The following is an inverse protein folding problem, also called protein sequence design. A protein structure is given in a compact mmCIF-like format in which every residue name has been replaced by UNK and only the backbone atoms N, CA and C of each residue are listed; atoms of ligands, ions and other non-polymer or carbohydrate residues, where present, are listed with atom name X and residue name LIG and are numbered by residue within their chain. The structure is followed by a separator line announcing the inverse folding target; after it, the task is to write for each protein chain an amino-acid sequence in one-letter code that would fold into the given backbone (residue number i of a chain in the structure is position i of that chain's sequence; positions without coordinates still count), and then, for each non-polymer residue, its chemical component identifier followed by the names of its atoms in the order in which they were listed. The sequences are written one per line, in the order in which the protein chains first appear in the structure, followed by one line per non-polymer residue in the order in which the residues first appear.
data_IF_943397597897
#
_entry.id   IF_943397597897
#
_cell.length_a   1.000
_cell.length_b   1.000
_cell.length_c   1.000
_cell.angle_alpha   90.00
_cell.angle_beta   90.00
_cell.angle_gamma   90.00
#
_symmetry.space_group_name_H-M   'P 1'
#
loop_
_entity.id
_entity.type
_entity.pdbx_description
1 polymer ?
#
# COMPACT_ATOMS: atom_id res chain seq x y z
N UNK A 1 4.05 7.67 -0.12
CA UNK A 1 4.44 7.22 0.97
C UNK A 1 3.78 5.82 1.02
N UNK A 2 4.61 4.72 1.15
CA UNK A 2 3.24 3.51 1.68
C UNK A 2 2.58 3.64 2.55
N UNK A 3 1.53 2.92 3.26
CA UNK A 3 0.75 3.08 3.51
C UNK A 3 1.32 1.80 4.76
N UNK A 4 0.49 2.15 6.38
CA UNK A 4 0.37 1.27 6.91
C UNK A 4 0.44 -0.47 7.19
N UNK A 5 -0.44 -1.04 6.20
CA UNK A 5 -0.65 -2.19 5.90
C UNK A 5 0.72 -2.42 4.94
N UNK A 6 0.46 -1.86 3.71
CA UNK A 6 1.95 -1.95 3.04
C UNK A 6 3.81 -2.10 3.81
N UNK A 7 4.00 -1.34 4.34
CA UNK A 7 5.21 -1.47 5.43
C UNK A 7 5.21 -2.73 5.94
N UNK A 8 3.80 -3.28 6.87
CA UNK A 8 3.62 -4.56 7.48
C UNK A 8 4.37 -5.86 6.56
N UNK A 9 3.29 -5.72 4.86
CA UNK A 9 3.59 -6.32 4.45
C UNK A 9 5.14 -6.97 3.77
N UNK A 10 5.66 -5.23 4.10
CA UNK A 10 7.58 -5.55 3.68
C UNK A 10 8.10 -5.60 4.15
N UNK A 11 7.72 -5.51 5.94
CA UNK A 11 8.50 -6.45 7.07
C UNK A 11 8.37 -7.69 7.13
N UNK A 12 7.31 -8.55 7.15
CA UNK A 12 7.26 -9.96 6.75
C UNK A 12 8.19 -10.74 5.35
N UNK A 13 8.02 -10.05 3.93
CA UNK A 13 8.64 -10.24 3.00
C UNK A 13 10.01 -10.12 3.08
N UNK A 14 10.71 -8.91 3.89
CA UNK A 14 12.06 -8.97 4.30
C UNK A 14 12.96 -9.58 5.32
N UNK A 15 12.12 -10.69 5.58
CA UNK A 15 12.93 -11.64 6.71
C UNK A 15 12.65 -12.95 5.75
N UNK A 16 12.36 -13.09 4.63
CA UNK A 16 12.32 -14.40 3.52
C UNK A 16 14.09 -14.46 3.75
N UNK A 17 14.49 -15.84 4.00
CA UNK A 17 15.82 -16.33 3.32
C UNK A 17 15.82 -16.10 1.90
N UNK A 18 16.86 -15.77 1.55
CA UNK A 18 17.34 -16.20 0.11
C UNK A 18 17.17 -17.52 -0.32
N UNK A 19 16.79 -17.58 -1.69
CA UNK A 19 16.63 -19.31 -2.04
C UNK A 19 14.95 -20.08 -1.79
N UNK A 20 14.30 -19.21 -0.55
CA UNK A 20 13.03 -19.57 -0.40
C UNK A 20 12.06 -18.51 -0.87
N UNK A 21 11.16 -18.72 -0.59
CA UNK A 21 9.63 -18.52 -1.31
C UNK A 21 8.02 -18.09 -0.67
N UNK A 22 7.97 -17.92 -0.40
CA UNK A 22 6.58 -17.26 0.58
C UNK A 22 5.42 -17.45 -0.15
N UNK A 23 4.34 -18.03 -0.18
CA UNK A 23 2.44 -17.79 -0.71
C UNK A 23 2.33 -16.58 0.09
N UNK A 24 1.63 -15.84 -1.31
CA UNK A 24 0.47 -14.64 -0.58
C UNK A 24 -0.59 -15.16 0.26
N UNK A 25 -0.88 -16.27 0.50
CA UNK A 25 -1.73 -17.39 1.52
C UNK A 25 -1.07 -16.98 2.81
N UNK A 26 0.36 -17.87 2.97
CA UNK A 26 0.60 -17.83 4.29
C UNK A 26 1.02 -16.44 4.46
N UNK A 27 1.25 -15.51 4.07
CA UNK A 27 1.50 -14.24 4.53
C UNK A 27 0.12 -13.68 4.43
N UNK A 28 -1.26 -14.03 4.06
CA UNK A 28 -2.53 -13.24 4.43
C UNK A 28 -2.98 -13.95 5.78
N UNK A 29 -2.70 -15.18 6.08
CA UNK A 29 -2.96 -16.22 7.50
C UNK A 29 -2.33 -15.50 8.25
N UNK A 30 -0.93 -14.86 8.50
CA UNK A 30 -0.06 -14.50 9.55
C UNK A 30 -0.64 -12.94 9.54
N UNK A 31 -0.86 -12.40 8.71
CA UNK A 31 -1.66 -11.09 8.94
C UNK A 31 -3.11 -10.62 9.12
N UNK A 32 -3.66 -11.90 8.90
CA UNK A 32 -5.02 -12.14 8.90
C UNK A 32 -5.78 -11.03 7.89
N UNK A 33 -5.30 -11.43 7.12
CA UNK A 33 -5.98 -10.69 5.36
C UNK A 33 -5.65 -11.39 4.45
N UNK A 34 -6.31 -10.81 3.37
CA UNK A 34 -6.75 -11.59 2.16
C UNK A 34 -5.09 -11.12 1.58
N UNK A 35 -5.41 -12.58 0.77
CA UNK A 35 -3.98 -12.63 -0.41
C UNK A 35 -4.13 -11.74 -1.29
N UNK A 36 -5.49 -11.71 -2.10
CA UNK A 36 -5.76 -9.88 -2.99
C UNK A 36 -4.93 -8.71 -2.08
N UNK A 37 -5.16 -8.54 -1.16
CA UNK A 37 -4.86 -7.03 -0.54
C UNK A 37 -3.28 -7.33 -0.04
N UNK A 38 -2.71 -8.49 -0.38
CA UNK A 38 -1.30 -8.51 -0.36
C UNK A 38 -0.97 -8.48 -1.35
N UNK A 39 -1.54 -8.74 -2.51
CA UNK A 39 -0.80 -8.77 -4.13
C UNK A 39 -1.04 -7.46 -4.32
N UNK A 40 -1.80 -6.67 -4.16
CA UNK A 40 -1.75 -5.29 -4.24
C UNK A 40 -0.89 -4.45 -3.82
N UNK A 41 -0.84 -4.93 -2.42
CA UNK A 41 0.24 -3.69 -1.60
C UNK A 41 1.94 -4.22 -2.15
N UNK A 42 2.00 -5.47 -2.39
CA UNK A 42 3.27 -5.79 -3.62
C UNK A 42 3.62 -4.86 -4.52
N UNK A 43 2.38 -5.18 -5.42
CA UNK A 43 2.27 -4.45 -6.99
C UNK A 43 2.18 -3.25 -6.94
N UNK A 44 2.17 -2.18 -5.71
CA UNK A 44 2.37 -0.50 -5.56
C UNK A 44 4.25 -0.43 -5.49
N UNK A 45 4.88 -1.65 -5.31
CA UNK A 45 5.97 -1.54 -5.65
C UNK A 45 6.79 -1.29 -6.55
N UNK A 46 7.96 -0.34 -7.08
CA UNK A 46 7.91 0.29 -8.77
C UNK A 46 8.45 -1.00 -9.06
N UNK A 47 9.24 -1.84 -8.33
CA UNK A 47 10.54 -2.85 -9.26
C UNK A 47 9.92 -4.29 -9.44
N UNK A 48 8.33 -4.58 -9.20
CA UNK A 48 8.01 -5.41 -9.08
C UNK A 48 6.59 -6.20 -8.93
N UNK A 49 5.95 -4.82 -10.08
CA UNK A 49 4.11 -5.03 -10.53
C UNK A 49 4.27 -6.11 -10.61
N UNK A 50 2.34 -6.25 -10.65
CA UNK A 50 1.99 -7.44 -11.31
C UNK A 50 1.81 -7.24 -12.48
N UNK A 51 2.06 -8.50 -13.38
CA UNK A 51 2.17 -8.44 -14.81
C UNK A 51 1.60 -9.80 -14.35
N UNK A 52 0.62 -9.08 -16.29
CA UNK A 52 -0.46 -10.08 -16.84
C UNK A 52 0.11 -11.12 -17.83
N UNK A 53 0.04 -12.37 -17.58
CA UNK A 53 0.59 -13.05 -18.83
C UNK A 53 1.98 -13.86 -18.49
N UNK A 54 2.33 -14.98 -18.92
CA UNK A 54 3.45 -15.76 -19.11
C UNK A 54 4.84 -15.60 -19.30
N UNK A 55 4.85 -14.34 -20.34
CA UNK A 55 5.81 -14.47 -21.27
C UNK A 55 5.89 -12.79 -20.82
N UNK A 56 6.10 -12.10 -19.86
CA UNK A 56 6.21 -10.79 -19.90
C UNK A 56 7.95 -10.65 -19.78
N UNK A 57 8.53 -9.61 -20.01
CA UNK A 57 10.25 -9.52 -19.38
C UNK A 57 10.21 -9.51 -18.18
N UNK A 58 9.31 -8.81 -17.44
CA UNK A 58 8.86 -8.70 -15.96
C UNK A 58 9.11 -10.18 -15.42
N UNK A 59 8.18 -11.16 -15.82
CA UNK A 59 8.26 -12.95 -15.46
C UNK A 59 9.64 -13.12 -16.06
N UNK A 60 10.01 -13.13 -16.47
CA UNK A 60 11.42 -13.82 -16.97
C UNK A 60 12.66 -13.28 -16.24
N UNK A 61 12.25 -12.03 -15.96
CA UNK A 61 14.02 -11.22 -14.86
C UNK A 61 13.28 -11.75 -13.29
N UNK A 62 12.00 -11.93 -13.02
CA UNK A 62 11.94 -12.66 -11.58
C UNK A 62 11.85 -14.09 -11.77
N UNK A 63 12.12 -14.88 -12.70
CA UNK A 63 12.55 -16.19 -12.93
C UNK A 63 13.82 -16.52 -12.30
N UNK A 64 14.74 -15.38 -13.40
CA UNK A 64 16.45 -15.49 -13.43
C UNK A 64 16.73 -14.67 -11.75
N UNK A 65 16.13 -13.97 -11.23
CA UNK A 65 16.24 -13.72 -10.38
C UNK A 65 16.47 -14.82 -8.82
N UNK A 66 15.15 -15.66 -8.91
CA UNK A 66 14.80 -16.85 -8.05
C UNK A 66 15.88 -17.95 -8.54
N UNK A 67 16.33 -18.24 -9.72
CA UNK A 67 16.91 -19.45 -10.24
C UNK A 67 18.57 -18.97 -9.65
N UNK A 68 18.96 -17.76 -9.74
CA UNK A 68 20.27 -17.14 -8.87
C UNK A 68 20.20 -17.50 -7.40
N UNK A 69 19.13 -17.12 -6.55
CA UNK A 69 18.86 -17.59 -5.35
C UNK A 69 18.82 -19.18 -4.96
N UNK A 70 19.00 -20.37 -6.36
CA UNK A 70 19.09 -21.10 -6.26
C UNK A 70 17.94 -22.09 -6.47
N UNK A 71 16.61 -21.51 -6.34
CA UNK A 71 15.37 -21.79 -6.82
C UNK A 71 15.28 -22.78 -8.00
N UNK A 72 15.11 -24.01 -7.67
CA UNK A 72 14.77 -25.09 -9.00
C UNK A 72 12.80 -24.68 -9.81
N UNK A 73 12.96 -24.48 -10.60
CA UNK A 73 11.57 -24.19 -11.59
C UNK A 73 11.71 -25.63 -12.06
N UNK A 74 10.22 -26.62 -12.01
CA UNK A 74 9.83 -27.43 -12.99
C UNK A 74 8.32 -27.33 -13.53
N UNK A 75 9.07 -26.82 -14.75
CA UNK A 75 8.23 -26.62 -16.36
C UNK A 75 8.37 -24.91 -15.88
N UNK A 76 6.94 -24.58 -15.55
CA UNK A 76 6.51 -23.49 -15.12
C UNK A 76 6.42 -22.94 -13.32
N UNK A 77 6.12 -24.02 -12.81
CA UNK A 77 6.09 -24.11 -11.42
C UNK A 77 7.40 -24.20 -11.00
N UNK A 78 7.18 -23.80 -9.13
CA UNK A 78 8.53 -23.84 -8.22
C UNK A 78 8.59 -25.29 -7.90
N UNK A 79 9.21 -26.00 -6.97
CA UNK A 79 9.04 -27.29 -5.90
C UNK A 79 8.68 -26.40 -4.96
N UNK A 80 7.66 -27.31 -3.83
CA UNK A 80 7.32 -27.40 -3.36
C UNK A 80 7.64 -27.07 -1.78
N UNK A 81 9.46 -27.85 -2.20
CA UNK A 81 10.21 -27.67 -1.07
C UNK A 81 11.24 -26.29 -0.91
N UNK A 82 10.63 -25.55 -1.72
CA UNK A 82 11.25 -23.83 -1.62
C UNK A 82 10.12 -23.30 -1.07
N UNK A 83 8.82 -23.73 -0.99
CA UNK A 83 8.04 -22.69 -0.26
C UNK A 83 8.18 -23.11 1.49
N UNK A 84 8.02 -21.46 2.06
CA UNK A 84 7.95 -21.52 3.42
C UNK A 84 6.63 -20.72 3.90
N UNK A 85 6.31 -21.71 5.16
CA UNK A 85 4.97 -20.98 6.13
C UNK A 85 5.32 -19.49 6.57
N UNK A 86 4.46 -19.02 6.45
CA UNK A 86 4.97 -16.91 7.42
C UNK A 86 4.89 -17.45 8.56
N UNK A 87 3.75 -18.26 9.16
CA UNK A 87 3.90 -18.93 10.70
C UNK A 87 5.48 -19.34 11.22
N UNK A 88 5.92 -20.00 10.34
CA UNK A 88 7.32 -20.80 10.99
C UNK A 88 8.85 -19.36 11.07
N UNK A 89 8.36 -18.47 10.32
CA UNK A 89 9.49 -17.81 10.22
C UNK A 89 9.18 -16.74 11.52
N UNK A 90 8.76 -17.32 12.60
CA UNK A 90 8.66 -16.64 14.18
C UNK A 90 7.95 -15.23 13.89
N UNK A 91 7.38 -14.97 13.33
CA UNK A 91 6.33 -13.39 12.73
C UNK A 91 5.78 -13.07 13.54
N UNK A 92 5.28 -14.13 14.77
CA UNK A 92 3.89 -14.25 15.85
C UNK A 92 4.75 -13.89 16.84
N UNK A 93 5.45 -13.49 17.24
CA UNK A 93 5.94 -12.27 18.66
C UNK A 93 6.60 -10.62 18.40
N UNK A 94 7.44 -10.87 17.55
CA UNK A 94 8.20 -9.49 16.82
C UNK A 94 7.07 -8.45 16.64
N UNK A 95 6.90 -7.16 17.38
CA UNK A 95 6.26 -6.32 16.59
C UNK A 95 4.57 -5.93 16.51
N UNK A 96 4.10 -6.75 17.90
CA UNK A 96 2.68 -5.84 18.32
C UNK A 96 3.38 -4.41 18.92
N UNK A 97 4.67 -4.99 19.96
CA UNK A 97 4.81 -3.68 20.65
C UNK A 97 5.88 -3.27 19.91
N UNK A 98 6.91 -2.81 18.83
CA UNK A 98 7.35 -2.23 18.53
C UNK A 98 6.80 -1.15 17.27
N UNK A 99 5.55 -1.88 16.72
CA UNK A 99 4.98 -1.33 16.00
C UNK A 99 3.90 -0.29 16.59
N UNK A 100 3.78 -0.50 17.87
CA UNK A 100 2.85 0.15 18.79
C UNK A 100 3.25 1.45 18.92
N UNK A 101 4.66 1.16 18.93
CA UNK A 101 5.89 2.74 18.87
C UNK A 101 6.17 3.31 18.04
N UNK A 102 5.99 2.15 17.10
CA UNK A 102 6.08 3.07 15.55
C UNK A 102 5.28 3.77 14.45
N UNK A 103 4.34 3.44 14.92
CA UNK A 103 3.15 4.28 14.73
C UNK A 103 2.57 5.33 15.56
N UNK A 104 3.34 5.61 16.38
CA UNK A 104 3.02 6.83 17.47
C UNK A 104 4.03 8.00 16.89
N UNK A 105 5.15 8.02 16.04
CA UNK A 105 5.10 9.05 15.04
C UNK A 105 4.06 9.64 14.65
N UNK A 106 4.44 11.23 14.73
CA UNK A 106 3.63 11.98 14.89
C UNK A 106 2.93 12.24 13.70
N UNK A 107 1.43 12.40 13.49
CA UNK A 107 0.75 12.05 12.60
C UNK A 107 1.34 13.29 11.44
N UNK A 108 1.56 13.17 10.18
CA UNK A 108 1.62 14.01 9.31
C UNK A 108 0.38 14.67 9.21
N UNK A 109 0.16 15.79 9.98
CA UNK A 109 -0.93 16.89 9.85
C UNK A 109 -1.07 17.37 8.18
N UNK A 110 -1.52 16.72 7.41
CA UNK A 110 -2.18 17.13 6.63
C UNK A 110 -3.26 16.42 5.88
N UNK A 111 -4.46 15.57 6.67
CA UNK A 111 -5.73 15.59 5.95
C UNK A 111 -7.09 16.94 6.64
N UNK A 112 -6.91 17.66 5.15
CA UNK A 112 -8.12 18.36 5.07
C UNK A 112 -9.16 18.36 6.52
N UNK A 113 -8.19 19.82 7.05
CA UNK A 113 -9.43 20.60 7.89
C UNK A 113 -9.76 21.34 6.74
N UNK A 114 -11.05 20.62 7.07
CA UNK A 114 -12.56 20.96 6.33
C UNK A 114 -13.46 22.10 7.37
N UNK A 115 -12.57 23.47 7.84
CA UNK A 115 -13.45 24.54 8.74
C UNK A 115 -14.70 23.70 9.15
N UNK A 116 -14.63 23.27 10.42
CA UNK A 116 -16.34 23.55 10.81
C UNK A 116 -16.46 25.09 10.92
N UNK A 117 -17.05 25.64 9.90
CA UNK A 117 -17.82 27.15 10.71
C UNK A 117 -19.11 26.75 11.39
N UNK A 118 -18.37 27.31 12.42
CA UNK A 118 -19.97 27.11 13.93
C UNK A 118 -20.88 28.02 13.83
N UNK A 119 -21.84 27.68 13.62
CA UNK A 119 -23.21 28.51 13.31
C UNK A 119 -23.32 29.29 14.14
N UNK A 120 -22.71 30.75 14.51
CA UNK A 120 -22.76 31.48 15.56
C UNK A 120 -21.95 33.16 15.02
N UNK A 121 -22.50 33.83 14.99
CA UNK A 121 -22.21 35.00 14.43
C UNK A 121 -22.05 35.56 12.61
N UNK A 122 -22.66 35.23 12.24
CA UNK A 122 -22.67 36.10 10.68
C UNK A 122 -23.76 36.81 10.42
N UNK A 123 -23.15 38.10 10.35
CA UNK A 123 -23.87 39.06 10.41
C UNK A 123 -24.58 39.16 9.04
N UNK A 124 -25.74 39.43 8.34
CA UNK A 124 -26.68 39.09 7.24
C UNK A 124 -26.11 40.44 6.24
N UNK A 125 -25.17 41.40 7.14
CA UNK A 125 -24.56 42.11 5.87
C UNK A 125 -23.40 41.40 5.10
N UNK A 126 -22.38 40.47 6.14
CA UNK A 126 -21.45 40.05 5.99
C UNK A 126 -21.94 38.31 4.61
N UNK A 127 -22.88 38.31 4.76
CA UNK A 127 -23.73 37.16 3.33
C UNK A 127 -23.98 37.85 2.48
N UNK A 128 -24.41 39.49 2.88
CA UNK A 128 -24.46 39.64 1.38
C UNK A 128 -23.74 40.51 0.71
N UNK A 129 -22.77 40.55 1.19
CA UNK A 129 -21.39 41.03 0.47
C UNK A 129 -20.75 39.81 -0.26
N UNK A 130 -20.82 39.02 0.40
CA UNK A 130 -20.22 37.40 -0.26
C UNK A 130 -20.87 37.10 -1.17
N UNK A 131 -22.43 37.11 -1.05
CA UNK A 131 -23.16 36.67 -2.51
C UNK A 131 -22.61 38.07 -3.72
N UNK A 132 -22.83 39.44 -3.25
CA UNK A 132 -22.35 40.40 -4.41
C UNK A 132 -21.00 40.02 -4.71
N UNK A 133 -20.15 39.72 -4.30
CA UNK A 133 -18.53 39.11 -4.97
C UNK A 133 -18.40 38.16 -5.70
N UNK A 134 -19.51 37.10 -5.69
CA UNK A 134 -19.83 35.66 -6.06
C UNK A 134 -20.26 36.23 -7.48
N UNK A 135 -21.51 37.14 -7.69
CA UNK A 135 -22.12 37.43 -8.82
C UNK A 135 -21.55 38.49 -9.33
N UNK A 136 -20.49 39.55 -9.05
CA UNK A 136 -19.27 39.94 -9.65
C UNK A 136 -18.30 39.29 -10.47
N UNK A 137 -18.15 37.97 -10.08
CA UNK A 137 -17.34 37.56 -10.81
C UNK A 137 -17.62 36.49 -11.88
N UNK A 138 -19.00 36.30 -11.88
CA UNK A 138 -19.73 35.60 -13.12
C UNK A 138 -19.80 36.42 -14.60
N UNK A 139 -19.55 37.68 -14.41
CA UNK A 139 -19.84 38.77 -15.52
C UNK A 139 -18.92 38.86 -16.72
N UNK A 140 -17.77 37.42 -16.93
CA UNK A 140 -16.94 37.95 -17.83
C UNK A 140 -16.58 36.59 -18.36
N UNK A 141 -17.90 35.53 -18.67
CA UNK A 141 -17.99 34.77 -20.05
C UNK A 141 -17.90 35.36 -21.10
N UNK A 142 -16.75 35.02 -21.78
CA UNK A 142 -17.18 35.64 -23.15
C UNK A 142 -17.72 35.21 -24.67
N UNK A 143 -18.39 36.44 -24.90
CA UNK A 143 -19.28 36.11 -26.33
C UNK A 143 -18.19 35.51 -27.24
N UNK A 144 -19.05 33.82 -27.72
CA UNK A 144 -18.97 33.14 -28.74
C UNK A 144 -18.89 34.16 -30.31
#
# INVERSE_FOLDING_TARGET
MPTHFQMRVYDVVSTVPKGRVISYGSIANALKTSSRAVGTAMGKNRGFGGTKGKDSDKVRLKRKILEREGVEFQDDKIKDRFFIEADSLAISKVDRKLWRKRARSPKSDNCNKRAKLTEGDVSPQVIKKEILDILGRRGKGKSC
#
